data_IF_105659796376
#
_entry.id   IF_105659796376
#
_cell.length_a   1.000
_cell.length_b   1.000
_cell.length_c   1.000
_cell.angle_alpha   90.00
_cell.angle_beta   90.00
_cell.angle_gamma   90.00
#
_symmetry.space_group_name_H-M   'P 1'
#
loop_
_entity.id
_entity.type
_entity.pdbx_description
1 polymer ?
#
# COMPACT_ATOMS: atom_id res chain seq x y z
N UNK A 1 -12.34 -22.09 12.00
CA UNK A 1 -11.27 -22.94 12.29
C UNK A 1 -11.21 -24.23 12.70
N UNK A 2 -10.32 -24.72 12.83
CA UNK A 2 -10.59 -26.26 13.37
C UNK A 2 -11.85 -27.33 14.06
N UNK A 3 -12.59 -26.00 14.81
CA UNK A 3 -13.71 -25.95 15.22
C UNK A 3 -14.79 -25.19 14.08
N UNK A 4 -14.75 -25.15 13.03
CA UNK A 4 -16.06 -24.96 12.04
C UNK A 4 -16.12 -23.61 11.75
N UNK A 5 -15.40 -22.64 13.08
CA UNK A 5 -16.01 -21.47 13.01
C UNK A 5 -15.66 -20.56 12.21
N UNK A 6 -16.44 -19.43 11.59
CA UNK A 6 -16.04 -18.36 9.94
C UNK A 6 -16.06 -17.08 10.37
N UNK A 7 -14.96 -16.71 10.60
CA UNK A 7 -14.85 -14.89 10.67
C UNK A 7 -14.50 -14.31 9.08
N UNK A 8 -14.89 -13.09 9.61
CA UNK A 8 -14.23 -12.16 8.49
C UNK A 8 -13.56 -10.78 9.46
N UNK A 9 -12.04 -10.23 8.68
CA UNK A 9 -11.61 -9.16 9.60
C UNK A 9 -11.46 -7.94 8.28
N UNK A 10 -12.48 -6.75 8.59
CA UNK A 10 -12.21 -5.95 7.93
C UNK A 10 -11.01 -4.67 8.43
N UNK A 11 -10.06 -4.76 7.49
CA UNK A 11 -9.10 -3.99 8.12
C UNK A 11 -9.23 -2.85 6.63
N UNK A 12 -10.41 -2.81 5.71
CA UNK A 12 -10.27 -1.81 4.97
C UNK A 12 -9.88 0.06 5.74
N UNK A 13 -9.36 0.42 4.52
CA UNK A 13 -8.79 2.14 5.16
C UNK A 13 -9.92 2.77 5.52
N UNK A 14 -9.90 3.96 6.36
CA UNK A 14 -10.89 4.87 6.66
C UNK A 14 -9.93 6.28 6.00
N UNK A 15 -11.50 7.01 6.14
CA UNK A 15 -11.00 8.33 5.31
C UNK A 15 -10.28 9.02 6.51
N UNK A 16 -9.53 9.82 6.29
CA UNK A 16 -8.92 10.86 7.40
C UNK A 16 -9.92 11.77 8.20
N UNK A 17 -9.98 11.87 9.47
CA UNK A 17 -10.49 12.66 9.98
C UNK A 17 -10.61 14.09 9.85
N UNK A 18 -10.07 14.42 8.52
CA UNK A 18 -10.44 15.55 8.23
C UNK A 18 -10.68 15.58 6.83
N UNK A 19 -11.23 14.32 5.90
CA UNK A 19 -11.98 14.31 4.95
C UNK A 19 -13.40 14.84 4.91
N UNK A 20 -13.89 15.55 3.83
CA UNK A 20 -15.22 16.32 3.97
C UNK A 20 -15.82 15.60 2.63
N UNK A 21 -17.47 15.64 2.45
CA UNK A 21 -18.15 15.41 1.14
C UNK A 21 -17.45 16.02 0.09
N UNK A 22 -16.88 17.29 -0.07
CA UNK A 22 -16.86 17.68 -0.81
C UNK A 22 -15.15 17.79 -1.36
N UNK A 23 -14.59 17.13 -0.69
CA UNK A 23 -12.63 17.37 -0.82
C UNK A 23 -12.39 16.88 -2.05
N UNK A 24 -12.93 16.31 -3.27
CA UNK A 24 -12.48 16.41 -5.05
C UNK A 24 -12.95 17.37 -5.69
N UNK A 25 -14.05 18.31 -5.24
CA UNK A 25 -14.42 19.06 -5.69
C UNK A 25 -13.63 20.21 -5.90
N UNK A 26 -13.94 21.23 -6.89
CA UNK A 26 -13.88 22.79 -7.16
C UNK A 26 -14.82 23.73 -6.63
N UNK A 27 -14.87 24.75 -6.75
CA UNK A 27 -15.51 26.05 -6.02
C UNK A 27 -16.63 26.03 -7.09
N UNK A 28 -16.70 25.40 -7.89
CA UNK A 28 -17.94 25.39 -9.04
C UNK A 28 -18.66 23.94 -8.55
N UNK A 29 -18.15 23.30 -7.95
CA UNK A 29 -18.95 21.66 -7.45
C UNK A 29 -18.42 20.74 -8.61
N UNK A 30 -17.34 20.71 -9.44
CA UNK A 30 -17.09 19.85 -10.89
C UNK A 30 -15.68 19.18 -9.83
N UNK A 31 -15.81 18.23 -10.25
CA UNK A 31 -14.64 16.91 -10.01
C UNK A 31 -13.09 17.20 -10.33
N UNK A 32 -12.37 17.14 -9.79
CA UNK A 32 -11.03 18.10 -10.07
C UNK A 32 -9.83 16.72 -10.40
N UNK A 33 -9.61 16.62 -11.47
CA UNK A 33 -9.04 15.73 -12.02
C UNK A 33 -7.47 15.05 -11.41
N UNK A 34 -8.00 13.95 -10.70
CA UNK A 34 -6.95 13.15 -10.73
C UNK A 34 -6.37 13.18 -9.05
N UNK A 35 -7.32 14.17 -8.48
CA UNK A 35 -7.42 14.19 -7.00
C UNK A 35 -7.41 13.19 -5.99
N UNK A 36 -8.32 12.61 -6.43
CA UNK A 36 -8.98 11.21 -5.60
C UNK A 36 -8.05 10.06 -5.95
N UNK A 37 -7.37 10.04 -6.91
CA UNK A 37 -6.08 9.02 -7.39
C UNK A 37 -4.78 9.26 -7.52
N UNK A 38 -4.16 10.18 -7.59
CA UNK A 38 -3.44 10.61 -7.50
C UNK A 38 -2.77 11.30 -6.20
N UNK A 39 -1.62 11.12 -6.08
CA UNK A 39 -0.74 11.75 -4.64
C UNK A 39 -1.63 11.99 -2.94
N UNK A 40 -1.09 12.51 -2.22
CA UNK A 40 -1.75 12.43 -1.08
C UNK A 40 -2.89 12.29 -0.40
N UNK A 41 -3.49 13.28 -0.96
CA UNK A 41 -5.36 13.31 -1.14
C UNK A 41 -6.24 11.70 -1.49
N UNK A 42 -5.87 11.16 -2.02
CA UNK A 42 -5.87 10.12 -2.57
C UNK A 42 -5.74 8.76 -1.44
N UNK A 43 -5.12 9.24 -0.67
CA UNK A 43 -4.87 8.11 0.70
C UNK A 43 -5.92 8.02 1.89
N UNK A 44 -6.21 7.24 1.51
CA UNK A 44 -7.16 6.77 3.07
C UNK A 44 -6.10 6.38 4.16
N UNK A 45 -6.53 6.10 5.56
CA UNK A 45 -5.65 6.17 6.80
C UNK A 45 -5.31 4.58 6.60
N UNK A 46 -4.05 3.75 6.29
CA UNK A 46 -4.03 2.16 6.12
C UNK A 46 -4.20 1.59 7.20
N UNK A 47 -5.12 -0.03 6.96
CA UNK A 47 -5.64 -0.58 7.50
C UNK A 47 -4.69 -1.90 8.08
N UNK A 48 -4.11 -2.44 6.48
CA UNK A 48 -3.22 -3.73 6.09
C UNK A 48 -2.83 -4.09 7.81
N UNK A 49 -1.22 -3.19 7.94
CA UNK A 49 -0.98 -3.71 9.23
C UNK A 49 -1.62 -4.29 10.68
N UNK A 50 -2.71 -2.88 11.24
CA UNK A 50 -3.68 -3.31 11.91
C UNK A 50 -4.47 -4.74 12.16
N UNK A 51 -4.53 -4.71 10.81
CA UNK A 51 -5.58 -6.18 10.13
C UNK A 51 -4.69 -7.34 10.63
N UNK A 52 -3.63 -7.14 9.46
CA UNK A 52 -2.64 -8.46 9.77
C UNK A 52 -2.20 -9.26 11.00
N UNK A 53 -1.74 -7.85 11.47
CA UNK A 53 -1.09 -8.27 13.14
C UNK A 53 -2.54 -8.70 14.27
N UNK A 54 -3.99 -8.02 14.13
CA UNK A 54 -4.88 -8.87 14.86
C UNK A 54 -4.92 -9.84 14.69
N UNK A 55 -5.16 -10.53 13.28
CA UNK A 55 -5.17 -11.87 12.44
C UNK A 55 -4.32 -12.91 13.18
N UNK A 56 -2.85 -12.61 13.31
CA UNK A 56 -1.54 -12.95 13.52
C UNK A 56 -1.87 -13.12 15.38
N UNK A 57 -2.23 -12.33 15.61
CA UNK A 57 -2.39 -12.45 17.66
C UNK A 57 -3.55 -13.09 18.21
N UNK A 58 -4.96 -13.16 17.16
CA UNK A 58 -6.25 -13.47 17.86
C UNK A 58 -6.39 -15.06 17.09
N UNK A 59 -5.72 -15.26 15.79
CA UNK A 59 -5.94 -16.95 15.13
C UNK A 59 -4.47 -17.56 15.14
N UNK A 60 -3.27 -16.43 14.63
CA UNK A 60 -1.62 -17.30 14.54
C UNK A 60 -1.08 -18.21 15.28
N UNK A 61 -0.18 -18.76 14.96
CA UNK A 61 0.30 -19.51 16.01
C UNK A 61 1.94 -19.33 15.97
N UNK A 62 2.43 -19.16 14.64
CA UNK A 62 4.02 -18.28 15.04
C UNK A 62 4.28 -16.97 15.35
N UNK A 63 5.56 -16.55 15.92
CA UNK A 63 5.77 -15.29 16.42
C UNK A 63 5.92 -14.47 15.55
N UNK A 64 5.01 -13.50 15.48
CA UNK A 64 4.77 -11.98 14.43
C UNK A 64 6.47 -11.75 13.40
N UNK A 65 7.56 -11.75 14.40
CA UNK A 65 8.91 -11.87 14.02
C UNK A 65 9.01 -12.71 13.47
N UNK A 66 8.86 -13.96 13.26
CA UNK A 66 9.01 -15.25 12.68
C UNK A 66 8.35 -15.17 11.35
N UNK A 67 7.23 -14.32 11.04
CA UNK A 67 6.07 -14.77 9.92
C UNK A 67 6.25 -13.29 8.79
N UNK A 68 7.07 -12.50 9.94
CA UNK A 68 8.09 -11.41 8.87
C UNK A 68 9.40 -11.44 8.60
N UNK A 69 9.85 -12.46 8.69
CA UNK A 69 10.98 -12.52 8.41
C UNK A 69 11.62 -12.33 6.98
N UNK A 70 10.89 -13.73 6.46
CA UNK A 70 11.12 -13.42 4.70
C UNK A 70 11.37 -11.88 4.46
N UNK A 71 9.94 -11.22 4.39
CA UNK A 71 10.01 -9.82 3.31
C UNK A 71 11.01 -9.06 4.01
N UNK A 72 11.18 -8.97 5.61
CA UNK A 72 12.37 -8.11 6.27
C UNK A 72 13.77 -8.11 5.62
N UNK A 73 13.64 -9.91 5.07
CA UNK A 73 15.31 -10.34 4.53
C UNK A 73 15.05 -9.55 2.89
N UNK A 74 13.97 -10.03 2.03
CA UNK A 74 13.86 -9.72 1.04
C UNK A 74 13.71 -7.72 0.67
N UNK A 75 13.30 -7.45 1.58
CA UNK A 75 13.19 -5.89 1.44
C UNK A 75 15.09 -5.19 2.06
N UNK A 76 16.27 -5.75 2.54
CA UNK A 76 16.95 -5.33 3.25
C UNK A 76 18.04 -6.06 2.28
N UNK A 77 18.50 -7.06 1.64
CA UNK A 77 18.87 -7.74 0.42
C UNK A 77 18.88 -7.59 -0.70
N UNK A 78 16.99 -7.62 -1.23
CA UNK A 78 16.94 -6.88 -2.10
C UNK A 78 16.49 -8.61 -2.85
N UNK A 79 15.67 -8.70 -4.21
CA UNK A 79 15.39 -9.45 -4.69
C UNK A 79 15.35 -9.39 -6.40
N UNK A 80 15.43 -10.81 -6.93
CA UNK A 80 15.37 -10.56 -8.68
C UNK A 80 14.59 -9.72 -8.80
N UNK A 81 14.00 -9.00 -9.87
CA UNK A 81 12.45 -8.65 -10.39
C UNK A 81 11.86 -9.46 -11.59
N UNK A 82 10.83 -9.85 -11.45
CA UNK A 82 10.47 -10.84 -12.63
C UNK A 82 10.49 -9.56 -14.30
N UNK A 83 9.87 -10.22 -14.65
CA UNK A 83 9.95 -9.60 -16.33
C UNK A 83 8.48 -8.36 -16.03
N UNK A 84 7.35 -9.03 -15.11
CA UNK A 84 6.23 -8.42 -14.43
C UNK A 84 6.11 -7.09 -13.79
N UNK A 85 7.48 -7.40 -12.66
CA UNK A 85 7.64 -6.03 -11.65
C UNK A 85 8.79 -4.86 -12.54
N UNK A 86 9.27 -5.72 -13.42
CA UNK A 86 10.39 -4.52 -14.09
C UNK A 86 9.36 -3.57 -15.04
N UNK A 87 8.72 -3.90 -15.75
CA UNK A 87 7.21 -3.22 -16.42
C UNK A 87 6.34 -2.42 -15.82
N UNK A 88 5.81 -3.06 -14.24
CA UNK A 88 4.87 -2.27 -13.59
C UNK A 88 6.35 -0.97 -12.46
N UNK A 89 6.97 -0.90 -12.80
CA UNK A 89 8.31 0.00 -12.33
C UNK A 89 8.19 0.94 -13.65
N UNK A 90 7.80 0.96 -14.89
CA UNK A 90 7.47 1.96 -15.64
C UNK A 90 6.57 3.22 -15.60
N UNK A 91 5.59 2.85 -14.76
CA UNK A 91 4.58 3.85 -14.49
C UNK A 91 5.20 4.90 -14.19
N UNK A 92 4.75 5.92 -15.10
CA UNK A 92 5.23 7.54 -14.76
C UNK A 92 4.42 7.93 -13.54
N UNK A 93 3.81 7.22 -12.90
CA UNK A 93 3.17 8.26 -11.73
C UNK A 93 4.31 8.12 -10.52
N UNK A 94 4.95 6.68 -10.44
CA UNK A 94 6.36 6.64 -9.32
C UNK A 94 7.06 7.01 -9.80
N UNK A 95 7.41 8.04 -11.37
CA UNK A 95 8.07 8.84 -11.16
C UNK A 95 8.12 10.36 -10.71
N UNK A 96 6.86 10.47 -11.01
CA UNK A 96 6.07 12.10 -9.59
C UNK A 96 6.89 12.59 -8.95
N UNK A 97 6.39 11.52 -8.10
CA UNK A 97 7.47 11.97 -6.32
C UNK A 97 8.61 11.79 -6.20
N UNK A 98 9.54 12.59 -5.60
CA UNK A 98 10.87 12.11 -5.51
C UNK A 98 11.03 10.71 -4.80
N UNK A 99 10.84 10.33 -3.61
CA UNK A 99 10.45 9.18 -2.73
C UNK A 99 10.12 7.71 -3.63
N UNK A 100 9.18 7.75 -4.00
CA UNK A 100 8.88 6.94 -4.92
C UNK A 100 10.22 6.67 -6.47
N UNK A 101 10.27 7.55 -6.63
CA UNK A 101 11.68 8.10 -8.13
C UNK A 101 12.79 7.29 -7.65
N UNK A 102 13.14 7.40 -6.30
CA UNK A 102 14.60 7.05 -5.38
C UNK A 102 14.49 5.29 -5.21
N UNK A 103 12.95 4.98 -4.89
CA UNK A 103 13.28 3.47 -5.11
C UNK A 103 12.62 2.15 -5.90
N UNK A 104 11.67 2.69 -6.96
CA UNK A 104 11.71 2.42 -8.13
C UNK A 104 12.16 2.41 -9.24
N UNK A 105 13.43 3.42 -9.63
CA UNK A 105 14.33 3.65 -10.53
C UNK A 105 15.56 3.62 -10.07
N UNK A 106 16.65 3.64 -10.99
CA UNK A 106 17.66 3.61 -10.77
C UNK A 106 18.62 4.57 -11.46
N UNK A 107 18.38 5.92 -11.12
CA UNK A 107 19.33 7.06 -11.23
C UNK A 107 18.71 7.74 -12.31
N UNK A 108 17.25 7.77 -12.21
CA UNK A 108 16.39 8.26 -13.48
C UNK A 108 16.16 7.08 -14.61
N UNK A 109 16.76 5.99 -14.71
CA UNK A 109 16.89 4.66 -15.16
C UNK A 109 15.94 3.41 -14.98
N UNK A 110 15.08 3.13 -15.88
CA UNK A 110 14.29 2.32 -15.38
C UNK A 110 14.73 0.40 -14.96
N UNK A 111 13.97 -0.35 -13.98
CA UNK A 111 14.70 -1.58 -13.83
C UNK A 111 14.59 -2.19 -15.24
N UNK A 112 15.67 -3.37 -15.33
CA UNK A 112 15.42 -4.49 -16.58
C UNK A 112 15.85 -5.66 -16.06
#
# INVERSE_FOLDING_TARGET
MADGSTHFIDYREKAPSSATANLYLDAYGNVVPNLSTIGYKAIGVPGSVAGMVYAQKKYGKLPLAQVMAASIKMAREGFTLTREDAEDFKDKHLAEFPESRRIFQRNGNYYQ
#
